data_IF_260508429489
#
_entry.id   IF_260508429489
#
_cell.length_a   1.000
_cell.length_b   1.000
_cell.length_c   1.000
_cell.angle_alpha   90.00
_cell.angle_beta   90.00
_cell.angle_gamma   90.00
#
_symmetry.space_group_name_H-M   'P 1'
#
loop_
_entity.id
_entity.type
_entity.pdbx_description
1 polymer ?
#
# COMPACT_ATOMS: atom_id res chain seq x y z
N UNK A 1 -2.43 36.34 -3.53
CA UNK A 1 -1.16 36.49 -2.77
C UNK A 1 -1.27 34.81 -2.02
N UNK A 2 -1.24 33.73 -3.14
CA UNK A 2 -1.79 32.34 -2.93
C UNK A 2 -0.65 31.81 -2.09
N UNK A 3 -1.54 31.66 -0.28
CA UNK A 3 -0.64 30.26 0.22
C UNK A 3 -0.32 28.83 0.07
N UNK A 4 0.75 28.78 -0.20
CA UNK A 4 0.89 27.63 -0.73
C UNK A 4 0.55 26.16 0.28
N UNK A 5 -0.57 25.87 0.00
CA UNK A 5 -1.36 24.26 0.51
C UNK A 5 -0.25 23.27 -0.63
N UNK A 6 0.90 23.04 -0.33
CA UNK A 6 1.66 21.47 -0.84
C UNK A 6 1.46 20.93 -0.18
N UNK A 7 0.19 19.93 -0.31
CA UNK A 7 -0.58 18.16 -0.30
C UNK A 7 0.62 18.01 -1.00
N UNK A 8 1.76 17.10 -0.19
CA UNK A 8 2.37 16.37 -1.23
C UNK A 8 1.71 15.60 -1.35
N UNK A 9 1.09 14.94 -3.01
CA UNK A 9 0.73 14.17 -3.73
C UNK A 9 1.81 13.01 -3.62
N UNK A 10 1.95 12.06 -3.05
CA UNK A 10 2.80 10.80 -3.05
C UNK A 10 2.36 10.06 -4.34
N UNK A 11 3.18 10.85 -5.39
CA UNK A 11 3.38 10.21 -6.92
C UNK A 11 4.05 8.72 -7.19
N UNK A 12 3.17 7.80 -7.55
CA UNK A 12 3.50 6.79 -7.44
C UNK A 12 4.91 6.56 -8.49
N UNK A 13 5.85 6.47 -8.82
CA UNK A 13 7.00 6.54 -9.92
C UNK A 13 6.64 5.84 -10.26
N UNK A 14 7.54 5.68 -11.89
CA UNK A 14 7.97 4.48 -12.85
C UNK A 14 9.00 3.54 -11.97
N UNK A 15 9.55 4.16 -11.26
CA UNK A 15 10.30 3.22 -10.93
C UNK A 15 10.29 2.28 -9.53
N UNK A 16 8.79 2.74 -9.13
CA UNK A 16 7.98 1.94 -8.29
C UNK A 16 7.41 0.77 -9.46
N UNK A 17 6.47 1.42 -10.17
CA UNK A 17 6.11 0.48 -11.02
C UNK A 17 6.86 -0.53 -11.89
N UNK A 18 8.02 -0.43 -11.88
CA UNK A 18 9.10 -1.29 -12.75
C UNK A 18 9.40 -2.03 -11.04
N UNK A 19 9.84 -1.96 -10.00
CA UNK A 19 10.41 -2.57 -9.00
C UNK A 19 8.61 -4.03 -8.95
N UNK A 20 7.54 -3.42 -8.93
CA UNK A 20 6.41 -4.07 -9.06
C UNK A 20 6.51 -5.47 -10.28
N UNK A 21 6.56 -4.91 -11.51
CA UNK A 21 6.99 -5.95 -12.77
C UNK A 21 8.33 -6.88 -12.25
N UNK A 22 9.52 -6.66 -11.71
CA UNK A 22 10.38 -7.11 -11.47
C UNK A 22 10.25 -8.17 -10.29
N UNK A 23 8.88 -8.07 -9.53
CA UNK A 23 8.91 -8.92 -8.46
C UNK A 23 8.40 -9.79 -8.77
N UNK A 24 7.45 -9.80 -10.12
CA UNK A 24 6.59 -10.74 -10.99
C UNK A 24 7.59 -11.70 -11.43
N UNK A 25 8.20 -11.20 -12.38
CA UNK A 25 9.40 -11.62 -13.02
C UNK A 25 10.75 -12.50 -12.38
N UNK A 26 10.34 -12.17 -10.85
CA UNK A 26 11.52 -13.01 -10.22
C UNK A 26 10.22 -14.47 -9.55
N UNK A 27 9.23 -14.01 -8.91
CA UNK A 27 8.63 -14.64 -8.49
C UNK A 27 7.21 -15.47 -8.95
N UNK A 28 6.74 -14.94 -10.14
CA UNK A 28 5.88 -15.66 -10.81
C UNK A 28 4.62 -14.95 -10.19
N UNK A 29 3.59 -15.04 -10.97
CA UNK A 29 2.14 -14.68 -10.86
C UNK A 29 1.38 -15.20 -9.72
N UNK A 30 1.58 -16.52 -9.38
CA UNK A 30 1.77 -16.94 -7.54
C UNK A 30 1.93 -16.15 -6.58
N UNK A 31 2.73 -15.11 -7.02
CA UNK A 31 3.47 -14.31 -6.05
C UNK A 31 2.52 -13.44 -5.61
N UNK A 32 1.39 -12.47 -6.67
CA UNK A 32 0.86 -11.48 -6.68
C UNK A 32 -0.75 -12.27 -5.35
N UNK A 33 -0.43 -13.35 -4.96
CA UNK A 33 -1.61 -14.41 -3.99
C UNK A 33 -0.97 -13.98 -2.82
N UNK A 34 0.39 -14.30 -2.41
CA UNK A 34 0.60 -13.76 -1.40
C UNK A 34 1.67 -12.47 -1.10
N UNK A 35 1.46 -11.71 -1.61
CA UNK A 35 1.53 -10.22 -1.52
C UNK A 35 0.61 -9.59 -0.91
N UNK A 36 1.35 -8.18 -0.75
CA UNK A 36 0.07 -7.36 -0.09
C UNK A 36 0.74 -6.05 -0.08
N UNK A 37 0.29 -4.90 -0.48
CA UNK A 37 0.35 -3.40 -0.48
C UNK A 37 1.05 -3.10 0.94
N UNK A 38 1.65 -2.61 1.26
CA UNK A 38 1.90 -1.68 2.62
C UNK A 38 2.10 -0.36 2.48
N UNK A 39 0.88 0.44 2.84
CA UNK A 39 1.16 2.07 2.63
C UNK A 39 1.57 2.53 4.01
N UNK A 40 2.85 3.50 4.43
CA UNK A 40 3.49 3.86 4.92
C UNK A 40 2.89 5.69 5.02
N UNK A 41 3.14 6.27 5.92
CA UNK A 41 2.83 7.02 6.03
C UNK A 41 1.59 7.76 6.08
N UNK A 42 0.38 6.83 6.71
CA UNK A 42 -0.93 7.03 6.64
C UNK A 42 -1.60 7.90 7.52
N UNK A 43 -0.59 8.49 8.22
CA UNK A 43 -0.73 9.98 9.11
C UNK A 43 -0.78 11.13 8.13
N UNK A 44 -0.35 11.00 7.12
CA UNK A 44 -0.43 12.19 6.25
C UNK A 44 -1.56 11.97 5.23
N UNK A 45 -2.64 11.00 5.19
CA UNK A 45 -3.57 11.10 4.44
C UNK A 45 -4.92 12.00 4.59
N UNK A 46 -5.19 12.99 3.83
CA UNK A 46 -6.47 13.61 4.46
C UNK A 46 -7.51 12.92 3.39
N UNK A 47 -8.12 11.88 4.62
CA UNK A 47 -8.93 11.16 4.33
C UNK A 47 -8.79 10.10 4.43
N UNK A 48 -9.84 8.76 3.44
CA UNK A 48 -9.69 7.60 4.18
C UNK A 48 -8.37 6.98 2.85
N UNK A 49 -8.18 5.72 2.87
CA UNK A 49 -7.10 5.35 1.86
C UNK A 49 -7.76 4.74 0.35
N UNK A 50 -8.91 4.40 1.29
CA UNK A 50 -9.76 4.30 -0.23
C UNK A 50 -10.00 5.67 -1.87
N UNK A 51 -10.24 7.01 -0.96
CA UNK A 51 -10.28 7.95 -1.41
C UNK A 51 -8.40 8.24 -2.19
N UNK A 52 -7.67 7.86 -1.73
CA UNK A 52 -6.58 8.40 -2.18
C UNK A 52 -6.37 7.07 -3.34
N UNK A 53 -6.54 5.75 -3.20
CA UNK A 53 -6.40 4.70 -4.04
C UNK A 53 -6.95 5.37 -5.36
N UNK A 54 -8.59 6.21 -5.14
CA UNK A 54 -9.33 6.11 -6.44
C UNK A 54 -8.89 7.25 -7.40
N UNK A 55 -7.71 8.24 -6.79
CA UNK A 55 -6.81 8.69 -7.20
C UNK A 55 -5.96 8.87 -8.09
N UNK A 56 -5.63 7.61 -8.16
CA UNK A 56 -4.25 6.81 -8.92
C UNK A 56 -4.99 5.53 -9.98
N UNK A 57 -5.00 5.23 -11.05
CA UNK A 57 -5.21 4.13 -11.75
C UNK A 57 -4.16 3.31 -11.18
N UNK A 58 -2.54 3.91 -11.03
CA UNK A 58 -1.56 2.67 -10.89
C UNK A 58 -1.79 2.01 -9.93
N UNK A 59 -1.81 2.78 -8.88
CA UNK A 59 -2.00 2.36 -7.47
C UNK A 59 -3.75 1.40 -7.47
N UNK A 60 -4.49 1.66 -7.96
CA UNK A 60 -5.57 0.87 -8.29
C UNK A 60 -5.10 -0.54 -9.02
N UNK A 61 -4.63 -0.42 -10.05
CA UNK A 61 -4.01 -1.78 -10.56
C UNK A 61 -2.73 -2.45 -9.69
N UNK A 62 -2.15 -1.80 -8.84
CA UNK A 62 -1.31 -2.46 -7.82
C UNK A 62 -1.78 -3.31 -7.09
N UNK A 63 -2.78 -2.43 -6.48
CA UNK A 63 -3.49 -2.84 -5.63
C UNK A 63 -4.64 -3.99 -5.45
N UNK A 64 -4.89 -4.63 -6.95
CA UNK A 64 -5.99 -5.26 -7.28
C UNK A 64 -4.79 -6.35 -7.93
N UNK A 65 -3.60 -6.22 -8.50
CA UNK A 65 -2.38 -7.54 -8.41
C UNK A 65 -2.82 -7.85 -7.51
N UNK A 66 -2.36 -7.11 -5.56
CA UNK A 66 -2.25 -8.00 -4.95
C UNK A 66 -3.79 -8.58 -4.00
N UNK A 67 -4.53 -8.98 -4.95
CA UNK A 67 -5.96 -9.23 -5.03
C UNK A 67 -6.89 -7.97 -3.64
N UNK A 68 -6.67 -7.11 -3.80
CA UNK A 68 -7.08 -6.04 -3.23
C UNK A 68 -6.62 -6.00 -1.79
N UNK A 69 -5.33 -6.95 -1.31
CA UNK A 69 -4.31 -6.99 0.16
C UNK A 69 -3.89 -5.79 0.26
N UNK A 70 -3.76 -5.08 1.05
CA UNK A 70 -3.07 -3.78 1.62
C UNK A 70 -3.32 -3.49 2.87
N UNK A 71 -2.24 -2.45 3.97
CA UNK A 71 -2.37 -2.50 5.04
C UNK A 71 -1.59 -0.70 5.20
N UNK A 72 -2.12 -0.01 6.01
CA UNK A 72 -2.01 1.46 6.20
C UNK A 72 -1.15 1.64 7.47
N UNK A 73 0.00 1.86 7.37
CA UNK A 73 0.73 2.31 8.05
C UNK A 73 0.71 3.39 9.25
N UNK A 74 0.76 3.78 10.67
CA UNK A 74 0.18 5.15 10.71
C UNK A 74 1.87 5.66 11.44
N UNK A 75 2.95 6.12 11.01
CA UNK A 75 4.15 6.00 11.68
C UNK A 75 4.15 7.11 12.84
N UNK A 76 3.52 8.68 12.85
CA UNK A 76 3.21 9.26 13.89
C UNK A 76 2.59 8.38 15.18
N UNK A 77 2.07 7.18 15.63
CA UNK A 77 1.63 6.73 16.40
C UNK A 77 2.46 5.81 17.73
N UNK A 78 2.96 6.59 18.67
CA UNK A 78 3.91 6.37 19.60
C UNK A 78 3.75 4.77 20.10
N UNK A 79 2.38 4.96 20.25
CA UNK A 79 2.28 3.02 20.52
C UNK A 79 2.22 1.77 18.85
N UNK A 80 2.96 1.50 18.74
CA UNK A 80 3.07 0.57 17.31
C UNK A 80 1.89 -0.73 17.59
N UNK A 81 2.44 -1.23 18.84
CA UNK A 81 1.82 -2.78 19.54
C UNK A 81 0.35 -3.24 18.10
N UNK A 82 -0.51 -2.46 18.11
CA UNK A 82 -1.94 -2.69 17.84
C UNK A 82 -1.83 -2.87 16.19
N UNK A 83 -1.17 -1.55 15.75
CA UNK A 83 -0.93 -1.96 14.09
C UNK A 83 -0.05 -2.80 13.56
N UNK A 84 1.14 -3.96 14.40
CA UNK A 84 2.04 -4.25 14.12
C UNK A 84 1.33 -5.46 14.04
N UNK A 85 0.29 -5.76 15.08
CA UNK A 85 -0.36 -7.34 15.45
C UNK A 85 -1.59 -7.54 13.98
N UNK A 86 -2.12 -6.27 13.50
CA UNK A 86 -2.96 -6.40 12.33
C UNK A 86 -2.44 -6.09 11.19
N UNK A 87 -1.20 -6.00 11.30
CA UNK A 87 -0.44 -6.57 10.44
C UNK A 87 -0.14 -7.70 9.98
N UNK A 88 0.42 -8.17 11.11
CA UNK A 88 0.62 -10.11 11.21
C UNK A 88 -0.41 -10.73 11.11
N UNK A 89 -1.78 -10.26 11.24
CA UNK A 89 -2.95 -11.46 11.41
C UNK A 89 -2.69 -11.32 10.06
N UNK A 90 -3.06 -10.01 9.23
CA UNK A 90 -3.55 -10.21 8.08
C UNK A 90 -2.31 -11.10 6.78
N UNK A 91 -0.95 -11.01 7.55
CA UNK A 91 0.26 -11.70 6.37
C UNK A 91 -0.33 -13.50 6.69
N UNK A 92 -0.71 -13.69 8.34
CA UNK A 92 -1.16 -14.79 8.75
C UNK A 92 -2.48 -15.38 7.51
N UNK A 93 -3.19 -14.65 7.64
CA UNK A 93 -4.76 -14.42 6.69
C UNK A 93 -4.18 -14.71 5.22
N UNK A 94 -3.54 -14.24 4.71
CA UNK A 94 -2.63 -14.66 3.07
C UNK A 94 -2.46 -15.93 2.63
N UNK A 95 -1.61 -16.52 4.33
CA UNK A 95 -0.77 -17.62 3.72
C UNK A 95 -1.39 -18.57 4.38
N UNK A 96 -2.94 -18.50 5.26
CA UNK A 96 -3.93 -19.55 5.29
C UNK A 96 -5.57 -19.71 4.10
N UNK A 97 -5.21 -18.46 3.09
CA UNK A 97 -6.18 -18.77 2.21
C UNK A 97 -5.55 -19.04 0.86
N UNK A 98 -4.50 -19.64 0.87
CA UNK A 98 -3.77 -19.84 -0.35
C UNK A 98 -2.58 -21.16 -0.72
#
# INVERSE_FOLDING_TARGET
>A
MDGWMGGKQIKFTEEELQSVQKIQEIFGEAADRYSMVLFTRGDDLEGTIEDYLSKSQDLLCLVSRCNNQYHVFNNRLKDKKPQVTELLEKIRTIVDRN
#
